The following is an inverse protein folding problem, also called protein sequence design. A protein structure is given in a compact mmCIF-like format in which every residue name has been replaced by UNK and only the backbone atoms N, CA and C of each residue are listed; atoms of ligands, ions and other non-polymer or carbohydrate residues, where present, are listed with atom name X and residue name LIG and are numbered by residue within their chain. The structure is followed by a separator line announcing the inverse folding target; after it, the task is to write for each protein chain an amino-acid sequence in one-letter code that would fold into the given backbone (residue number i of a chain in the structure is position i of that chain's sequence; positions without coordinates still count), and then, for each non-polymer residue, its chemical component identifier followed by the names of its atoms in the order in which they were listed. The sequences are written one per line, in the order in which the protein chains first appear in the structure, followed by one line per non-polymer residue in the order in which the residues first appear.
data_IF_943224626526
#
_entry.id   IF_943224626526
#
_cell.length_a   1.000
_cell.length_b   1.000
_cell.length_c   1.000
_cell.angle_alpha   90.00
_cell.angle_beta   90.00
_cell.angle_gamma   90.00
#
_symmetry.space_group_name_H-M   'P 1'
#
loop_
_entity.id
_entity.type
_entity.pdbx_description
1 polymer ?
#
# COMPACT_ATOMS: atom_id res chain seq x y z
N UNK A 1 2.05 15.43 -8.85
CA UNK A 1 1.41 14.85 -9.14
C UNK A 1 1.68 13.61 -10.04
N UNK A 2 2.08 12.57 -8.66
CA UNK A 2 2.07 11.23 -9.48
C UNK A 2 1.88 10.22 -10.54
N UNK A 3 0.42 11.02 -10.83
CA UNK A 3 -0.38 10.45 -11.99
C UNK A 3 -0.32 11.29 -12.71
N UNK A 4 -0.19 12.71 -13.13
CA UNK A 4 0.61 13.37 -14.09
C UNK A 4 1.55 13.38 -14.79
N UNK A 5 2.57 12.07 -13.58
CA UNK A 5 3.99 12.21 -13.86
C UNK A 5 4.14 10.75 -14.71
N UNK A 6 3.35 9.60 -14.68
CA UNK A 6 2.91 8.65 -14.54
C UNK A 6 2.53 8.91 -16.24
N UNK A 7 1.78 9.51 -16.81
CA UNK A 7 1.24 10.01 -18.24
C UNK A 7 2.56 10.78 -19.06
N UNK A 8 3.45 11.05 -18.11
CA UNK A 8 4.54 11.58 -19.10
C UNK A 8 5.38 10.49 -19.26
N UNK A 9 5.48 9.48 -18.60
CA UNK A 9 6.50 8.42 -18.98
C UNK A 9 5.41 7.18 -19.86
N UNK A 10 4.45 7.39 -20.11
CA UNK A 10 3.57 6.67 -21.06
C UNK A 10 4.70 5.81 -21.74
N UNK A 11 5.28 6.62 -22.61
CA UNK A 11 5.94 6.38 -23.68
C UNK A 11 7.34 5.25 -23.51
N UNK A 12 7.89 5.81 -22.38
CA UNK A 12 9.15 5.46 -21.61
C UNK A 12 9.05 3.63 -21.72
N UNK A 13 10.11 3.49 -22.35
CA UNK A 13 10.23 1.50 -22.38
C UNK A 13 11.07 1.13 -20.57
N UNK A 14 10.06 0.07 -20.45
CA UNK A 14 10.29 -0.31 -18.84
C UNK A 14 11.42 -1.54 -19.27
N UNK A 15 12.28 -1.21 -18.24
CA UNK A 15 13.42 -2.37 -18.56
C UNK A 15 13.08 -3.17 -16.23
N UNK A 16 12.58 -3.67 -16.87
CA UNK A 16 12.30 -4.99 -15.73
C UNK A 16 13.57 -5.64 -14.78
N UNK A 17 14.09 -5.42 -13.50
CA UNK A 17 15.03 -6.86 -12.97
C UNK A 17 14.50 -7.83 -13.50
N UNK A 18 15.69 -8.07 -13.88
CA UNK A 18 15.55 -10.05 -13.98
C UNK A 18 15.93 -10.91 -12.00
N UNK A 19 14.12 -11.24 -12.43
CA UNK A 19 14.17 -11.83 -11.09
C UNK A 19 13.38 -11.19 -10.28
N UNK A 20 12.61 -9.97 -10.89
CA UNK A 20 12.39 -9.05 -10.19
C UNK A 20 11.39 -9.18 -8.64
N UNK A 21 10.99 -9.29 -7.77
CA UNK A 21 10.16 -9.98 -6.56
C UNK A 21 8.57 -9.12 -7.06
N UNK A 22 7.88 -9.73 -6.80
CA UNK A 22 6.08 -9.39 -6.77
C UNK A 22 6.03 -8.97 -4.98
N UNK A 23 5.43 -7.52 -5.27
CA UNK A 23 5.21 -6.70 -4.05
C UNK A 23 3.47 -6.69 -3.96
N UNK A 24 2.56 -7.54 -3.29
CA UNK A 24 1.17 -7.08 -3.00
C UNK A 24 1.18 -5.81 -2.37
N UNK A 25 0.74 -5.15 -2.93
CA UNK A 25 -0.79 -3.97 -2.78
C UNK A 25 -2.03 -3.91 -2.55
N UNK A 26 -1.82 -3.86 -0.73
CA UNK A 26 -3.01 -3.82 -0.29
C UNK A 26 -3.58 -2.37 0.22
N UNK A 27 -4.04 -1.87 -1.11
CA UNK A 27 -4.77 -0.64 -0.94
C UNK A 27 -6.57 -0.55 -1.47
N UNK A 28 -6.46 0.75 -2.63
CA UNK A 28 -7.71 1.13 -3.32
C UNK A 28 -7.51 0.12 -4.23
N UNK A 29 -6.75 -0.46 -4.94
CA UNK A 29 -6.81 -1.03 -6.15
C UNK A 29 -5.32 0.09 -7.03
N UNK A 30 -5.15 -0.48 -8.05
CA UNK A 30 -4.23 0.10 -8.91
C UNK A 30 -4.89 0.09 -10.48
N UNK A 31 -4.71 1.56 -10.96
CA UNK A 31 -4.94 1.45 -11.97
C UNK A 31 -4.25 1.35 -13.57
N UNK A 32 -4.58 0.18 -14.55
CA UNK A 32 -4.04 -0.51 -15.44
C UNK A 32 -3.61 0.87 -16.65
N UNK A 33 -2.40 1.22 -16.33
CA UNK A 33 -2.14 2.41 -17.15
C UNK A 33 -0.57 1.61 -17.86
N UNK A 34 -1.01 2.52 -19.22
CA UNK A 34 0.34 1.77 -19.95
C UNK A 34 1.68 1.74 -19.51
N UNK A 35 2.51 2.54 -18.56
CA UNK A 35 3.49 2.60 -18.20
C UNK A 35 3.71 0.94 -17.00
N UNK A 36 2.37 1.36 -16.34
CA UNK A 36 2.50 -0.02 -15.36
C UNK A 36 2.13 -1.49 -15.58
N UNK A 37 1.27 -1.29 -16.75
CA UNK A 37 0.83 -2.83 -17.35
C UNK A 37 1.98 -3.98 -17.79
N UNK A 38 3.00 -3.54 -18.04
CA UNK A 38 4.54 -4.63 -17.66
C UNK A 38 4.66 -5.16 -16.95
N UNK A 39 4.63 -4.42 -15.73
CA UNK A 39 4.95 -4.96 -14.51
C UNK A 39 3.59 -5.52 -13.29
N UNK A 40 1.86 -5.28 -13.58
CA UNK A 40 1.25 -5.98 -13.25
C UNK A 40 1.00 -7.66 -13.78
N UNK A 41 1.02 -8.04 -12.25
CA UNK A 41 1.27 -9.64 -12.39
C UNK A 41 -0.47 -10.03 -12.03
N UNK A 42 -0.58 -10.93 -13.06
CA UNK A 42 -2.18 -11.67 -13.17
C UNK A 42 -2.87 -10.43 -13.00
N UNK A 43 -4.10 -10.46 -12.67
CA UNK A 43 -5.55 -10.06 -12.16
C UNK A 43 -5.78 -9.06 -11.13
N UNK A 44 -4.80 -9.67 -10.28
CA UNK A 44 -4.90 -9.07 -8.61
C UNK A 44 -6.30 -9.32 -8.31
N UNK A 45 -6.64 -9.15 -6.55
CA UNK A 45 -7.49 -9.56 -6.31
C UNK A 45 -8.38 -8.21 -6.19
N UNK A 46 -9.82 -8.10 -5.89
CA UNK A 46 -11.03 -7.12 -5.44
C UNK A 46 -11.52 -7.74 -4.39
N UNK A 47 -11.39 -7.52 -3.04
CA UNK A 47 -12.57 -7.64 -2.08
C UNK A 47 -13.73 -6.74 -1.70
N UNK A 48 -13.25 -5.45 -2.34
CA UNK A 48 -14.67 -4.48 -2.11
C UNK A 48 -15.85 -4.72 -3.48
N UNK A 49 -15.39 -5.47 -4.11
CA UNK A 49 -16.68 -5.81 -5.23
C UNK A 49 -15.95 -6.85 -6.16
N UNK A 50 -15.95 -8.15 -5.02
CA UNK A 50 -15.62 -9.31 -5.84
C UNK A 50 -16.34 -10.16 -6.74
N UNK A 51 -17.53 -9.18 -7.66
CA UNK A 51 -17.45 -9.38 -8.97
C UNK A 51 -17.49 -8.75 -9.90
N UNK A 52 -16.51 -7.38 -9.24
CA UNK A 52 -16.04 -6.74 -10.28
C UNK A 52 -15.15 -7.12 -11.36
N UNK A 53 -15.41 -6.97 -12.68
CA UNK A 53 -14.73 -7.43 -13.96
C UNK A 53 -13.09 -6.88 -13.85
N UNK A 54 -12.60 -5.83 -13.06
CA UNK A 54 -11.57 -5.06 -13.16
C UNK A 54 -10.45 -4.80 -11.88
N UNK A 55 -10.18 -5.73 -11.25
CA UNK A 55 -9.29 -5.44 -9.59
C UNK A 55 -8.62 -4.71 -9.81
N UNK A 56 -8.07 -3.92 -11.34
CA UNK A 56 -7.44 -2.59 -11.31
C UNK A 56 -7.97 -0.97 -11.62
N UNK A 57 -9.04 -1.10 -11.25
CA UNK A 57 -9.65 0.10 -11.27
C UNK A 57 -9.26 0.66 -10.32
N UNK A 58 -9.39 2.25 -10.45
CA UNK A 58 -9.61 3.15 -9.36
C UNK A 58 -11.01 3.89 -9.16
N UNK A 59 -10.81 3.64 -7.98
CA UNK A 59 -12.10 4.40 -7.09
C UNK A 59 -12.08 5.44 -7.42
N UNK A 60 -13.19 5.79 -8.51
CA UNK A 60 -13.51 6.96 -8.88
C UNK A 60 -14.20 8.18 -8.04
N UNK A 61 -14.33 8.10 -6.77
CA UNK A 61 -14.89 8.74 -5.82
C UNK A 61 -13.53 9.63 -4.98
N UNK A 62 -12.04 8.73 -5.14
CA UNK A 62 -11.15 9.60 -4.98
C UNK A 62 -10.70 10.46 -6.10
N UNK A 63 -10.07 11.41 -5.60
CA UNK A 63 -9.59 12.41 -6.31
C UNK A 63 -8.08 11.99 -5.89
N UNK A 64 -7.42 11.24 -5.25
CA UNK A 64 -6.14 10.37 -5.05
C UNK A 64 -6.20 9.08 -5.46
N UNK A 65 -5.39 8.86 -6.61
CA UNK A 65 -4.93 7.22 -7.03
C UNK A 65 -4.60 6.81 -6.09
N UNK A 66 -4.75 6.42 -4.52
CA UNK A 66 -3.50 6.05 -3.64
C UNK A 66 -3.25 4.79 -4.38
N UNK A 67 -3.86 4.17 -4.10
CA UNK A 67 -3.14 2.20 -4.15
C UNK A 67 -2.39 2.52 -5.64
N UNK A 68 -2.62 3.15 -6.78
CA UNK A 68 -1.57 3.67 -7.87
C UNK A 68 -0.01 4.39 -7.56
N UNK A 69 -0.68 5.15 -6.72
CA UNK A 69 0.85 6.10 -6.25
C UNK A 69 1.64 5.10 -5.38
N UNK A 70 1.53 4.32 -4.39
CA UNK A 70 1.75 3.54 -3.82
C UNK A 70 2.38 2.23 -4.57
N UNK A 71 1.58 1.66 -5.59
CA UNK A 71 2.31 0.89 -6.55
C UNK A 71 3.43 1.70 -7.28
N UNK A 72 3.11 2.35 -7.75
CA UNK A 72 4.41 3.35 -8.77
C UNK A 72 5.42 3.30 -7.55
N UNK A 73 5.63 3.78 -6.19
CA UNK A 73 6.85 4.05 -5.84
C UNK A 73 7.37 2.90 -5.40
N UNK A 74 6.58 1.39 -4.88
CA UNK A 74 6.65 0.25 -4.77
C UNK A 74 7.95 -0.47 -5.82
N UNK A 75 7.27 0.12 -6.88
CA UNK A 75 7.91 -0.75 -8.38
C UNK A 75 9.21 0.12 -8.51
N UNK A 76 9.76 1.41 -8.71
CA UNK A 76 10.46 2.23 -8.98
C UNK A 76 10.61 3.10 -8.29
N UNK A 77 10.71 2.68 -7.00
CA UNK A 77 11.53 3.84 -5.71
C UNK A 77 11.79 5.12 -6.00
N UNK A 78 12.92 5.66 -5.98
CA UNK A 78 13.44 6.70 -5.76
C UNK A 78 13.77 6.51 -8.10
N UNK A 79 13.57 5.91 -8.82
CA UNK A 79 14.42 5.57 -9.97
C UNK A 79 13.19 6.64 -10.76
N UNK A 80 11.90 6.67 -10.38
CA UNK A 80 10.31 7.47 -11.18
C UNK A 80 11.14 8.55 -11.03
N UNK A 81 11.12 9.25 -10.26
CA UNK A 81 11.42 10.93 -10.38
C UNK A 81 12.53 11.15 -10.75
N UNK A 82 13.48 10.27 -11.23
CA UNK A 82 15.32 10.69 -11.21
C UNK A 82 15.22 10.25 -12.74
N UNK A 83 14.38 9.41 -13.36
CA UNK A 83 14.22 8.97 -14.96
C UNK A 83 12.59 9.57 -15.69
N UNK A 84 12.00 10.57 -15.45
CA UNK A 84 11.04 10.99 -15.64
C UNK A 84 11.25 12.08 -17.32
N UNK A 85 12.12 12.01 -17.45
CA UNK A 85 12.81 12.71 -18.50
C UNK A 85 13.49 11.78 -19.36
N UNK A 86 13.78 10.34 -18.85
CA UNK A 86 14.40 9.16 -19.60
C UNK A 86 13.27 8.48 -20.79
N UNK A 87 14.08 7.77 -21.80
CA UNK A 87 13.57 6.63 -22.35
C UNK A 87 13.08 5.52 -21.79
N UNK A 88 13.90 5.46 -20.99
CA UNK A 88 13.95 3.92 -20.35
C UNK A 88 13.42 4.27 -19.06
N UNK A 89 12.50 3.28 -18.19
CA UNK A 89 12.34 3.71 -16.75
C UNK A 89 12.45 2.32 -16.13
N UNK A 90 13.28 2.21 -15.10
CA UNK A 90 13.86 1.12 -14.46
C UNK A 90 13.16 0.43 -13.44
N UNK A 91 12.06 -0.82 -13.34
CA UNK A 91 11.53 -1.27 -12.73
C UNK A 91 12.17 -2.16 -11.56
N UNK A 92 12.13 -1.94 -9.84
CA UNK A 92 12.61 -3.02 -9.05
C UNK A 92 11.58 -3.90 -8.89
N UNK A 93 10.63 -3.77 -9.09
CA UNK A 93 9.57 -5.09 -8.68
C UNK A 93 8.76 -4.92 -9.66
N UNK A 94 7.71 -6.15 -9.27
CA UNK A 94 6.22 -6.33 -9.89
C UNK A 94 5.03 -5.94 -8.81
N UNK A 95 3.94 -6.19 -10.19
CA UNK A 95 3.30 -5.60 -8.61
C UNK A 95 1.87 -6.29 -8.71
N UNK A 96 1.51 -6.75 -7.53
CA UNK A 96 0.23 -7.45 -7.35
C UNK A 96 -0.75 -6.87 -6.45
N UNK A 97 -1.48 -6.00 -7.67
CA UNK A 97 -3.10 -5.58 -6.73
C UNK A 97 -3.76 -5.90 -5.92
N UNK A 98 -3.76 -5.44 -4.87
CA UNK A 98 -4.75 -6.09 -3.84
C UNK A 98 -6.00 -4.80 -3.41
N UNK A 99 -7.01 -5.06 -4.09
CA UNK A 99 -8.35 -3.80 -3.65
C UNK A 99 -9.29 -4.11 -2.49
N UNK A 100 -8.66 -3.39 -1.54
CA UNK A 100 -9.27 -3.92 -0.35
C UNK A 100 -10.29 -2.07 0.27
N UNK A 101 -10.22 -1.45 -0.21
CA UNK A 101 -10.95 -0.17 0.27
C UNK A 101 -11.38 0.68 -1.04
N UNK A 102 -12.86 1.22 -0.63
CA UNK A 102 -12.74 2.48 -2.00
C UNK A 102 -12.89 3.80 -1.53
N UNK A 103 -12.02 3.99 -1.95
CA UNK A 103 -11.65 5.56 -1.83
C UNK A 103 -10.81 5.82 -0.94
N UNK A 104 -10.57 6.98 0.00
CA UNK A 104 -9.62 6.83 1.16
C UNK A 104 -10.14 6.62 2.23
N UNK A 105 -11.45 6.93 2.31
CA UNK A 105 -12.21 7.06 3.70
C UNK A 105 -12.82 6.09 3.71
N UNK A 106 -13.00 4.33 2.67
CA UNK A 106 -13.74 3.45 2.74
C UNK A 106 -13.26 2.80 4.48
N UNK A 107 -14.28 1.96 5.31
CA UNK A 107 -13.83 1.30 6.45
C UNK A 107 -13.16 -0.06 5.65
N UNK A 108 -12.17 -0.47 6.44
CA UNK A 108 -11.46 -1.58 5.73
C UNK A 108 -11.58 -2.62 6.65
N UNK A 109 -12.03 -3.80 6.26
CA UNK A 109 -12.04 -4.61 7.82
C UNK A 109 -10.85 -5.49 7.82
N UNK A 110 -10.43 -6.22 9.43
CA UNK A 110 -9.22 -6.53 9.42
C UNK A 110 -9.23 -8.45 8.40
N UNK A 111 -10.58 -8.56 8.61
CA UNK A 111 -10.74 -10.24 7.92
C UNK A 111 -10.57 -10.10 6.30
N UNK A 112 -10.92 -8.64 5.72
CA UNK A 112 -11.07 -8.85 4.63
C UNK A 112 -9.21 -8.83 3.89
N UNK A 113 -8.69 -7.98 4.82
CA UNK A 113 -7.15 -7.88 4.67
C UNK A 113 -6.39 -9.43 4.90
N UNK A 114 -7.12 -10.34 5.81
CA UNK A 114 -6.45 -11.98 6.25
C UNK A 114 -6.74 -12.47 5.25
N UNK A 115 -8.04 -12.55 5.15
CA UNK A 115 -8.88 -13.38 3.26
C UNK A 115 -7.64 -12.77 2.13
N UNK A 116 -7.05 -11.42 2.18
CA UNK A 116 -6.50 -11.13 0.88
C UNK A 116 -4.65 -11.64 1.03
N UNK A 117 -3.97 -11.35 1.93
CA UNK A 117 -3.09 -11.92 2.04
C UNK A 117 -2.99 -13.25 1.75
N UNK A 118 -3.73 -14.31 2.78
CA UNK A 118 -3.60 -15.90 2.23
C UNK A 118 -3.99 -16.24 0.87
N UNK A 119 -5.12 -15.38 0.36
CA UNK A 119 -5.68 -15.63 -0.91
C UNK A 119 -4.58 -15.53 -2.13
N UNK A 120 -3.42 -14.51 -2.12
CA UNK A 120 -2.52 -13.99 -2.63
C UNK A 120 -1.28 -14.98 -2.81
N UNK A 121 -1.21 -14.95 -1.34
CA UNK A 121 0.18 -16.56 -0.86
C UNK A 121 0.06 -17.67 -1.50
N UNK A 122 -1.50 -18.21 -1.35
CA UNK A 122 -1.65 -19.17 -1.73
C UNK A 122 -1.54 -19.62 -3.20
N UNK A 123 -2.54 -18.59 -3.99
CA UNK A 123 -2.84 -18.87 -4.81
C UNK A 123 -1.80 -18.23 -5.97
N UNK A 124 -0.92 -17.89 -5.69
CA UNK A 124 0.16 -16.85 -6.60
C UNK A 124 1.07 -16.69 -5.75
N UNK A 125 1.34 -17.05 -4.73
CA UNK A 125 2.89 -17.11 -4.04
C UNK A 125 3.36 -16.15 -3.66
N UNK A 126 2.63 -15.01 -3.55
CA UNK A 126 2.75 -13.49 -2.98
C UNK A 126 3.65 -13.84 -1.45
N UNK A 127 4.67 -13.18 -1.14
CA UNK A 127 5.41 -13.23 0.20
C UNK A 127 6.22 -12.19 0.67
N UNK A 128 5.61 -10.90 -0.44
CA UNK A 128 6.40 -9.38 0.35
C UNK A 128 4.87 -8.48 -0.27
N UNK A 129 4.15 -7.95 0.84
CA UNK A 129 3.25 -6.87 1.02
C UNK A 129 3.44 -5.85 1.86
N UNK A 130 2.80 -4.78 1.03
CA UNK A 130 2.60 -3.24 1.40
C UNK A 130 0.97 -2.80 1.50
N UNK A 131 1.06 -2.12 3.39
CA UNK A 131 -0.20 -2.39 3.45
C UNK A 131 -0.18 -0.97 4.08
N UNK A 132 -0.61 -0.15 2.91
CA UNK A 132 -0.57 1.32 3.31
C UNK A 132 -1.75 2.11 3.63
N UNK A 133 -2.24 1.15 4.53
CA UNK A 133 -3.71 1.94 5.26
C UNK A 133 -3.58 1.96 6.64
N UNK A 134 -3.69 3.06 7.59
CA UNK A 134 -4.10 3.14 8.91
C UNK A 134 -5.67 2.68 9.53
N UNK A 135 -5.56 2.11 10.41
CA UNK A 135 -6.61 1.82 11.35
C UNK A 135 -6.71 3.23 12.12
N UNK A 136 -7.93 4.05 11.71
CA UNK A 136 -7.98 5.14 12.51
C UNK A 136 -8.59 4.41 13.90
N UNK A 137 -7.82 4.22 14.67
CA UNK A 137 -9.20 3.89 16.09
C UNK A 137 -8.31 4.35 17.34
N UNK A 138 -8.87 3.96 18.55
CA UNK A 138 -8.51 4.59 19.51
C UNK A 138 -7.27 3.85 19.89
N UNK A 139 -6.13 4.44 20.89
CA UNK A 139 -5.36 3.89 21.14
C UNK A 139 -5.65 2.82 22.16
N UNK A 140 -4.89 1.42 21.60
CA UNK A 140 -5.27 0.04 22.63
C UNK A 140 -4.26 0.47 24.13
N UNK A 141 -5.14 0.38 24.93
CA UNK A 141 -4.22 -0.24 26.31
C UNK A 141 -3.96 -1.38 26.83
N UNK A 142 -4.07 -1.91 25.27
CA UNK A 142 -3.47 -3.45 25.47
C UNK A 142 -2.08 -3.76 24.72
N UNK A 143 -1.43 -4.42 24.90
CA UNK A 143 0.06 -5.16 24.81
C UNK A 143 -0.14 -5.12 23.40
N UNK A 144 -1.04 -6.02 22.64
CA UNK A 144 -0.99 -5.79 21.37
C UNK A 144 -2.31 -6.41 20.89
N UNK A 145 -2.95 -5.05 20.13
CA UNK A 145 -3.79 -4.97 18.72
C UNK A 145 -4.07 -6.37 18.38
N UNK A 146 -5.56 -6.86 18.18
CA UNK A 146 -6.19 -7.66 17.23
C UNK A 146 -5.70 -8.00 15.55
N UNK A 147 -5.40 -6.46 15.65
CA UNK A 147 -4.94 -6.31 13.97
C UNK A 147 -3.28 -6.34 13.92
N UNK A 148 -2.82 -6.59 15.05
CA UNK A 148 -1.22 -6.78 14.98
C UNK A 148 -0.70 -7.92 15.18
N UNK A 149 -1.71 -8.48 16.03
CA UNK A 149 -1.56 -10.15 16.04
C UNK A 149 -1.80 -11.00 14.59
N UNK A 150 -2.94 -10.20 14.16
CA UNK A 150 -3.42 -11.37 12.88
C UNK A 150 -2.45 -11.03 11.92
N UNK A 151 -1.60 -9.82 11.57
CA UNK A 151 -0.79 -9.58 11.19
C UNK A 151 0.20 -10.72 11.08
N UNK A 152 0.97 -10.57 12.39
CA UNK A 152 2.22 -11.22 13.15
C UNK A 152 2.19 -12.66 12.58
N UNK A 153 0.27 -13.10 12.89
CA UNK A 153 0.56 -14.64 13.13
C UNK A 153 0.33 -15.26 11.46
N UNK A 154 -0.36 -14.46 10.14
CA UNK A 154 0.15 -14.66 8.90
C UNK A 154 1.47 -14.52 8.71
N UNK A 155 2.46 -13.44 9.09
CA UNK A 155 3.70 -13.30 8.79
C UNK A 155 4.86 -14.54 9.15
N UNK A 156 4.29 -14.87 10.09
CA UNK A 156 4.76 -16.44 10.61
C UNK A 156 4.16 -17.85 10.11
N UNK A 157 2.83 -17.86 9.94
CA UNK A 157 2.74 -18.94 9.48
C UNK A 157 3.23 -19.36 7.61
N UNK A 158 3.47 -17.99 7.00
CA UNK A 158 3.15 -17.84 5.36
C UNK A 158 4.67 -17.70 5.42
N UNK A 159 6.06 -17.48 6.44
CA UNK A 159 6.72 -16.54 6.16
C UNK A 159 6.84 -15.29 5.20
N UNK A 160 6.10 -14.56 5.41
CA UNK A 160 5.51 -13.57 5.12
C UNK A 160 6.49 -12.30 5.39
N UNK A 161 6.90 -11.18 4.59
CA UNK A 161 7.18 -9.79 4.73
C UNK A 161 5.96 -8.50 4.59
N UNK A 162 5.62 -7.99 5.42
CA UNK A 162 4.75 -7.45 5.47
C UNK A 162 5.08 -5.83 5.87
N UNK A 163 5.21 -4.70 4.96
CA UNK A 163 5.05 -3.33 5.31
C UNK A 163 4.04 -2.65 5.80
N UNK A 164 4.33 -2.26 7.08
CA UNK A 164 2.81 -1.48 7.41
C UNK A 164 3.11 0.43 7.40
N UNK A 165 2.32 0.85 6.97
CA UNK A 165 1.81 2.61 7.27
C UNK A 165 2.16 2.61 8.40
N UNK A 166 2.47 3.50 8.85
CA UNK A 166 2.23 4.08 10.55
C UNK A 166 1.09 5.28 10.34
N UNK A 167 0.55 5.32 9.26
CA UNK A 167 -0.51 6.54 9.15
C UNK A 167 -0.01 7.78 9.01
N UNK A 168 -0.84 8.90 8.39
CA UNK A 168 -0.57 10.08 8.50
C UNK A 168 -0.66 11.16 10.05
N UNK A 169 0.03 12.12 10.54
CA UNK A 169 -0.31 12.71 11.42
C UNK A 169 -0.98 13.96 10.88
N UNK A 170 -2.27 14.27 11.87
CA UNK A 170 -3.27 15.66 11.30
C UNK A 170 -2.05 16.48 11.59
N UNK A 171 -2.61 18.00 11.50
CA UNK A 171 -1.98 18.94 12.16
C UNK A 171 -2.15 18.96 13.55
N UNK A 172 -3.52 18.70 14.24
CA UNK A 172 -3.96 18.64 15.43
C UNK A 172 -3.07 17.61 15.69
N UNK A 173 -2.58 16.31 15.30
CA UNK A 173 -1.67 15.71 16.33
C UNK A 173 -0.52 15.83 16.50
N UNK A 174 -0.29 16.71 15.74
CA UNK A 174 1.56 17.15 15.38
C UNK A 174 1.75 19.01 16.25
N UNK A 175 0.76 19.17 16.24
CA UNK A 175 0.34 20.34 17.54
C UNK A 175 0.30 19.81 18.82
N UNK A 176 -0.21 19.33 19.53
CA UNK A 176 -0.73 18.13 20.38
C UNK A 176 0.95 17.39 20.98
N UNK A 177 1.27 17.06 20.01
CA UNK A 177 2.94 16.34 20.12
C UNK A 177 4.10 17.63 20.56
N UNK A 178 3.81 19.05 20.17
CA UNK A 178 4.86 19.91 20.19
C UNK A 178 4.32 20.57 21.28
N UNK A 179 3.17 20.48 21.97
CA UNK A 179 2.89 20.54 23.76
C UNK A 179 3.32 19.11 24.28
N UNK A 180 2.82 18.27 24.58
CA UNK A 180 3.35 17.07 24.79
C UNK A 180 5.30 17.28 24.69
N UNK A 181 5.77 17.82 23.97
CA UNK A 181 7.51 17.95 23.80
C UNK A 181 8.06 19.16 24.75
N UNK A 182 6.98 19.81 24.78
CA UNK A 182 7.54 21.02 25.56
C UNK A 182 6.97 21.18 27.27
N UNK A 183 6.40 19.83 27.50
CA UNK A 183 6.23 19.77 28.83
C UNK A 183 6.69 18.20 29.26
N UNK A 184 8.31 17.93 29.54
CA UNK A 184 8.86 16.84 29.68
C UNK A 184 8.88 15.67 31.19
N UNK A 185 7.69 16.48 31.93
CA UNK A 185 7.13 15.90 33.06
C UNK A 185 5.76 14.67 32.84
N UNK A 186 5.39 14.69 31.91
CA UNK A 186 3.90 14.07 31.24
C UNK A 186 3.86 12.77 30.99
N UNK A 187 3.84 11.80 31.64
CA UNK A 187 4.08 9.64 31.67
C UNK A 187 3.31 9.42 30.07
N UNK A 188 2.30 10.84 29.63
CA UNK A 188 1.97 10.66 28.58
C UNK A 188 2.62 10.33 27.10
N UNK A 189 3.98 10.87 27.50
CA UNK A 189 5.26 11.09 26.23
C UNK A 189 5.13 10.14 25.59
N UNK A 190 5.09 8.52 26.55
CA UNK A 190 5.26 7.52 26.08
C UNK A 190 4.03 6.41 25.37
N UNK A 191 2.72 7.04 25.51
CA UNK A 191 2.06 6.65 25.47
C UNK A 191 1.28 6.74 23.81
N UNK A 192 2.08 7.31 22.92
CA UNK A 192 1.55 8.19 21.15
C UNK A 192 2.55 7.55 20.57
N UNK A 193 2.95 6.52 20.70
CA UNK A 193 4.33 5.54 19.89
C UNK A 193 4.07 4.39 20.01
#
# INVERSE_FOLDING_TARGET
NTFGDLERVSDATLNLLEGAPIIGVIDTGVQRLAVLDPILEHDGLDLVDKNAPHPYEIDLRSDSSHGTTVATLAAFGNNFYRNMDANVVDADAKIFSIKVQRGETGLVNIADIKEAITMAHQNYGIRIFNLSMSVRGKFYNQDISTYAYILDELAYIYDLLIFISVGNLSEEDINNMQIVAANPNTSERVKRF
#
